data_IF_773077091310
#
_entry.id   IF_773077091310
#
_cell.length_a   1.000
_cell.length_b   1.000
_cell.length_c   1.000
_cell.angle_alpha   90.00
_cell.angle_beta   90.00
_cell.angle_gamma   90.00
#
_symmetry.space_group_name_H-M   'P 1'
#
loop_
_entity.id
_entity.type
_entity.pdbx_description
1 polymer ?
#
# COMPACT_ATOMS: atom_id res chain seq x y z
N UNK A 1 -8.80 -3.11 9.89
CA UNK A 1 -7.92 -2.55 9.04
C UNK A 1 -7.21 -2.34 7.98
N UNK A 2 -6.96 -1.23 7.46
CA UNK A 2 -6.42 -1.58 5.88
C UNK A 2 -5.01 -2.33 5.60
N UNK A 3 -4.81 -2.78 4.88
CA UNK A 3 -3.57 -3.81 5.23
C UNK A 3 -2.51 -2.68 4.20
N UNK A 4 -1.17 -2.78 4.23
CA UNK A 4 -0.29 -2.36 3.68
C UNK A 4 -0.86 -2.40 1.78
N UNK A 5 -0.95 -0.82 1.23
CA UNK A 5 -1.53 -0.70 -0.23
C UNK A 5 -0.64 -1.21 -0.55
N UNK A 6 -1.06 -2.35 -1.39
CA UNK A 6 -0.39 -3.94 -2.33
C UNK A 6 0.00 -3.09 -3.68
N UNK A 7 0.72 -2.38 -4.50
CA UNK A 7 0.67 -1.96 -5.60
C UNK A 7 1.35 -3.19 -6.62
N UNK A 8 0.31 -4.33 -6.75
CA UNK A 8 1.25 -5.51 -7.57
C UNK A 8 1.21 -4.89 -8.70
N UNK A 9 2.84 -5.07 -9.41
CA UNK A 9 2.88 -5.20 -11.15
C UNK A 9 2.02 -5.89 -11.64
N UNK A 10 1.26 -5.22 -12.71
CA UNK A 10 0.10 -5.88 -13.29
C UNK A 10 0.91 -6.04 -14.70
N UNK A 11 0.38 -7.21 -15.33
CA UNK A 11 1.35 -7.75 -16.92
C UNK A 11 1.71 -6.37 -17.57
N UNK A 12 2.65 -6.13 -17.80
CA UNK A 12 2.43 -4.83 -19.44
C UNK A 12 2.00 -5.29 -20.54
N UNK A 13 1.78 -4.34 -21.36
CA UNK A 13 1.91 -5.00 -22.78
C UNK A 13 2.95 -4.13 -23.66
N UNK A 14 3.42 -4.74 -24.79
CA UNK A 14 4.52 -4.19 -25.66
C UNK A 14 4.70 -4.68 -26.77
N UNK A 15 5.17 -4.02 -27.51
CA UNK A 15 5.12 -4.70 -29.17
C UNK A 15 6.44 -5.76 -28.93
N UNK A 16 6.13 -6.87 -29.64
CA UNK A 16 7.31 -7.46 -29.90
C UNK A 16 6.84 -9.00 -30.73
N UNK A 17 8.30 -9.54 -31.32
CA UNK A 17 7.60 -10.32 -32.51
C UNK A 17 7.38 -11.49 -31.66
N UNK A 18 6.42 -12.38 -32.18
CA UNK A 18 5.99 -14.24 -32.15
C UNK A 18 6.84 -14.63 -31.71
N UNK A 19 6.66 -15.26 -30.54
CA UNK A 19 7.76 -16.00 -29.41
C UNK A 19 8.56 -15.54 -28.51
N UNK A 20 8.46 -14.26 -28.33
CA UNK A 20 9.47 -13.60 -27.87
C UNK A 20 8.69 -12.81 -26.75
N UNK A 21 7.99 -13.18 -25.45
CA UNK A 21 7.84 -12.55 -24.67
C UNK A 21 8.61 -12.05 -23.64
N UNK A 22 8.62 -10.97 -23.60
CA UNK A 22 9.03 -10.08 -22.58
C UNK A 22 8.78 -10.01 -21.07
N UNK A 23 9.38 -11.55 -20.66
CA UNK A 23 9.19 -12.06 -19.37
C UNK A 23 10.14 -10.78 -18.34
N UNK A 24 8.70 -10.35 -17.59
CA UNK A 24 9.65 -9.38 -16.27
C UNK A 24 9.58 -10.75 -15.21
N UNK A 25 11.13 -10.99 -14.38
CA UNK A 25 10.92 -11.95 -13.93
C UNK A 25 10.15 -11.00 -12.21
N UNK A 26 9.86 -11.52 -11.50
CA UNK A 26 8.82 -11.36 -10.19
C UNK A 26 9.12 -11.13 -9.25
N UNK A 27 9.45 -9.50 -8.57
CA UNK A 27 10.06 -9.16 -7.40
C UNK A 27 9.41 -9.89 -6.58
N UNK A 28 10.43 -11.06 -5.81
CA UNK A 28 9.76 -11.75 -4.54
C UNK A 28 9.48 -10.98 -3.66
N UNK A 29 10.55 -10.13 -3.43
CA UNK A 29 11.41 -9.31 -2.13
C UNK A 29 10.90 -8.10 -2.57
N UNK A 30 9.91 -8.07 -1.39
CA UNK A 30 9.60 -6.70 -1.59
C UNK A 30 10.02 -5.73 -0.06
N UNK A 31 11.32 -5.58 -0.10
CA UNK A 31 11.92 -4.38 1.16
C UNK A 31 11.27 -2.96 0.68
N UNK A 32 10.97 -2.51 0.40
CA UNK A 32 11.15 -1.03 -0.03
C UNK A 32 9.51 -0.70 -0.83
N UNK A 33 8.96 0.54 -0.12
CA UNK A 33 7.73 0.69 -1.19
C UNK A 33 6.67 0.61 -0.45
N UNK A 34 6.48 -0.26 0.89
CA UNK A 34 5.12 -0.59 1.59
C UNK A 34 4.93 0.63 2.37
N UNK A 35 4.24 0.70 2.00
CA UNK A 35 3.44 2.31 2.79
C UNK A 35 1.73 1.44 3.44
N UNK A 36 2.10 2.03 5.05
CA UNK A 36 0.84 1.36 5.76
C UNK A 36 -0.03 2.97 5.94
N UNK A 37 -1.40 2.30 5.92
CA UNK A 37 -2.86 3.13 6.14
C UNK A 37 -3.33 3.38 7.22
N UNK A 38 -3.59 3.84 8.23
CA UNK A 38 -3.98 3.99 9.43
C UNK A 38 -4.77 5.14 9.63
N UNK A 39 -6.18 4.60 9.76
CA UNK A 39 -7.33 4.84 9.75
C UNK A 39 -8.56 4.96 11.27
N UNK A 40 -9.28 5.90 10.92
CA UNK A 40 -10.38 5.66 12.14
C UNK A 40 -11.66 6.56 11.21
N UNK A 41 -12.77 5.79 11.20
CA UNK A 41 -14.11 6.09 11.49
C UNK A 41 -15.56 6.67 12.18
N UNK A 42 -15.38 8.06 12.27
CA UNK A 42 -16.27 8.39 12.95
C UNK A 42 -17.47 8.29 12.41
N UNK A 43 -18.41 6.79 13.41
CA UNK A 43 -19.78 6.58 13.26
C UNK A 43 -21.01 7.65 13.05
N UNK A 44 -20.70 8.60 14.07
CA UNK A 44 -21.69 9.87 14.24
C UNK A 44 -21.53 10.49 12.70
N UNK A 45 -20.46 11.02 11.73
CA UNK A 45 -20.63 11.87 10.86
C UNK A 45 -20.19 11.13 9.89
N UNK A 46 -19.84 9.89 9.86
CA UNK A 46 -19.61 8.81 8.66
C UNK A 46 -17.65 9.50 8.58
N UNK A 47 -17.46 10.42 8.93
CA UNK A 47 -15.80 10.79 8.53
C UNK A 47 -14.98 10.14 8.58
N UNK A 48 -14.16 9.80 7.74
CA UNK A 48 -12.71 8.94 8.19
C UNK A 48 -11.36 9.74 7.80
N UNK A 49 -10.87 9.44 8.95
CA UNK A 49 -9.68 10.30 9.46
C UNK A 49 -8.38 9.23 9.15
N UNK A 50 -7.34 9.28 8.01
CA UNK A 50 -6.27 8.51 7.96
C UNK A 50 -4.86 9.33 8.10
N UNK A 51 -3.82 8.46 8.07
CA UNK A 51 -2.55 8.89 7.88
C UNK A 51 -1.67 7.96 7.27
N UNK A 52 -1.14 8.11 5.58
CA UNK A 52 0.06 6.77 5.39
C UNK A 52 1.30 6.92 6.06
N UNK A 53 2.30 5.76 6.77
CA UNK A 53 2.98 5.67 7.41
C UNK A 53 3.99 5.00 6.42
N UNK A 54 5.51 4.80 6.74
CA UNK A 54 6.46 3.89 5.96
C UNK A 54 6.36 2.78 6.90
N UNK A 55 5.97 2.74 7.99
CA UNK A 55 5.97 1.43 9.12
C UNK A 55 4.33 1.82 10.11
N UNK A 56 4.01 0.50 10.89
CA UNK A 56 2.77 0.01 11.22
C UNK A 56 3.70 -0.28 13.15
N UNK A 57 3.67 0.46 13.54
CA UNK A 57 4.20 0.29 14.93
C UNK A 57 2.95 1.14 15.54
N UNK A 58 3.31 0.73 16.98
CA UNK A 58 2.96 1.29 18.27
C UNK A 58 2.21 2.80 18.72
N UNK A 59 4.02 3.47 18.28
CA UNK A 59 4.19 4.83 18.16
C UNK A 59 3.45 5.67 16.88
N UNK A 60 3.04 4.66 15.86
CA UNK A 60 2.62 5.61 14.93
C UNK A 60 1.03 5.63 14.97
N UNK A 61 0.96 4.27 15.96
CA UNK A 61 -1.14 4.49 16.37
C UNK A 61 -0.81 5.65 17.42
N UNK A 62 -0.52 5.81 18.29
CA UNK A 62 -0.58 6.32 19.46
C UNK A 62 -0.31 7.65 18.87
N UNK A 63 0.74 8.28 17.85
CA UNK A 63 0.68 9.66 17.07
C UNK A 63 -0.43 9.84 16.40
N UNK A 64 -1.06 8.84 15.56
CA UNK A 64 -2.62 9.16 14.77
C UNK A 64 -3.39 9.22 15.79
N UNK A 65 -3.36 8.66 17.09
CA UNK A 65 -4.66 8.63 18.15
C UNK A 65 -4.48 10.36 18.44
N UNK A 66 -3.33 10.79 18.88
CA UNK A 66 -3.33 12.52 19.47
C UNK A 66 -3.88 13.34 18.25
N UNK A 67 -4.04 12.65 17.33
CA UNK A 67 -4.30 13.87 15.80
C UNK A 67 -5.98 13.92 15.77
N UNK A 68 -6.95 12.90 16.60
CA UNK A 68 -8.23 12.96 16.17
C UNK A 68 -8.67 13.78 17.44
#
# INVERSE_FOLDING_TARGET
EFGPLNLMPRRGKRWRPAGSPARLRATYNRYNGVMHMIAALDLATGKLYYRIRTRKRWREVVSFLKTL
#
